data_IF_240093861699
#
_entry.id   IF_240093861699
#
_cell.length_a   1.000
_cell.length_b   1.000
_cell.length_c   1.000
_cell.angle_alpha   90.00
_cell.angle_beta   90.00
_cell.angle_gamma   90.00
#
_symmetry.space_group_name_H-M   'P 1'
#
loop_
_entity.id
_entity.type
_entity.pdbx_description
1 polymer ?
#
# COMPACT_ATOMS: atom_id res chain seq x y z
N UNK A 1 -29.91 60.33 36.02
CA UNK A 1 -30.80 59.09 35.88
C UNK A 1 -30.85 58.41 34.22
N UNK A 2 -29.84 57.53 34.58
CA UNK A 2 -29.42 56.66 33.58
C UNK A 2 -31.01 56.01 32.79
N UNK A 3 -30.59 55.79 31.61
CA UNK A 3 -31.58 54.88 30.44
C UNK A 3 -30.50 54.16 29.62
N UNK A 4 -30.47 52.97 29.73
CA UNK A 4 -29.46 52.48 29.09
C UNK A 4 -29.36 52.00 27.39
N UNK A 5 -28.31 52.24 26.65
CA UNK A 5 -28.29 51.98 25.47
C UNK A 5 -28.77 50.54 24.99
N UNK A 6 -29.56 50.25 23.66
CA UNK A 6 -30.23 49.44 23.20
C UNK A 6 -28.91 47.97 23.08
N UNK A 7 -28.66 46.89 23.65
CA UNK A 7 -28.05 45.83 23.18
C UNK A 7 -28.38 44.93 22.19
N UNK A 8 -28.00 44.84 20.68
CA UNK A 8 -28.66 43.99 19.39
C UNK A 8 -28.12 42.51 20.35
N UNK A 9 -29.57 42.00 20.28
CA UNK A 9 -29.42 40.74 20.56
C UNK A 9 -28.54 39.47 19.40
N UNK A 10 -27.71 38.86 19.69
CA UNK A 10 -26.84 38.45 18.84
C UNK A 10 -27.57 37.28 17.69
N UNK A 11 -26.88 37.50 16.35
CA UNK A 11 -27.21 36.47 15.16
C UNK A 11 -26.78 35.07 16.06
N UNK A 12 -27.60 33.77 16.04
CA UNK A 12 -27.38 32.66 16.04
C UNK A 12 -27.15 32.31 14.61
N UNK A 13 -25.68 32.53 14.30
CA UNK A 13 -24.81 31.16 13.42
C UNK A 13 -25.30 29.85 13.67
N UNK A 14 -26.30 29.43 12.67
CA UNK A 14 -26.52 28.37 12.44
C UNK A 14 -25.15 27.56 11.46
N UNK A 15 -24.12 26.70 12.18
CA UNK A 15 -22.87 26.62 11.68
C UNK A 15 -23.44 25.25 10.98
N UNK A 16 -23.83 25.64 9.53
CA UNK A 16 -24.04 24.42 8.50
C UNK A 16 -22.67 23.06 8.61
N UNK A 17 -23.06 22.21 9.51
CA UNK A 17 -21.75 21.27 9.88
C UNK A 17 -22.09 20.81 7.92
N UNK A 18 -20.82 21.21 7.31
CA UNK A 18 -20.18 20.53 6.16
C UNK A 18 -20.70 19.31 6.13
N UNK A 19 -21.53 18.15 5.58
CA UNK A 19 -21.35 16.73 5.63
C UNK A 19 -20.47 16.06 4.52
N UNK A 20 -19.18 16.00 5.06
CA UNK A 20 -17.99 15.74 4.29
C UNK A 20 -18.74 14.07 3.88
N UNK A 21 -18.95 14.26 2.38
CA UNK A 21 -19.53 12.89 2.08
C UNK A 21 -18.07 12.00 2.42
N UNK A 22 -17.92 10.59 2.58
CA UNK A 22 -17.30 9.75 2.43
C UNK A 22 -17.00 9.48 1.31
N UNK A 23 -15.46 10.17 0.68
CA UNK A 23 -14.80 10.04 -0.34
C UNK A 23 -14.38 8.34 -0.52
N UNK A 24 -14.52 7.60 -1.50
CA UNK A 24 -13.36 6.43 -1.38
C UNK A 24 -12.30 6.99 -1.64
N UNK A 25 -11.65 6.32 -0.23
CA UNK A 25 -9.78 6.82 -0.12
C UNK A 25 -9.74 5.05 -0.41
N UNK A 26 -8.38 4.84 -0.91
CA UNK A 26 -7.54 3.79 -1.04
C UNK A 26 -6.27 4.28 0.02
N UNK A 27 -6.22 3.59 1.34
CA UNK A 27 -4.96 3.76 2.21
C UNK A 27 -3.86 2.54 1.80
N UNK A 28 -2.78 3.08 1.96
CA UNK A 28 -1.82 2.58 1.09
C UNK A 28 -0.38 2.40 2.49
N UNK A 29 0.32 1.20 2.22
CA UNK A 29 1.38 0.96 3.56
C UNK A 29 2.45 0.76 2.30
N UNK A 30 3.55 1.91 2.43
CA UNK A 30 4.98 1.19 1.73
C UNK A 30 6.08 0.84 3.12
N UNK A 31 6.75 0.30 3.31
CA UNK A 31 7.68 -0.15 4.06
C UNK A 31 9.00 -1.48 3.33
N UNK A 32 10.22 -1.23 3.98
CA UNK A 32 11.08 -1.98 3.56
C UNK A 32 11.62 -2.68 4.60
N UNK A 33 11.59 -3.77 4.77
CA UNK A 33 11.80 -4.63 5.98
C UNK A 33 12.89 -5.22 6.18
N UNK A 34 13.77 -4.94 5.39
CA UNK A 34 15.42 -5.43 5.59
C UNK A 34 15.21 -6.74 6.41
N UNK A 35 14.26 -8.09 5.47
CA UNK A 35 14.43 -9.76 6.19
C UNK A 35 13.22 -9.06 7.02
N UNK A 36 12.23 -9.75 6.24
CA UNK A 36 10.75 -10.58 6.60
C UNK A 36 10.60 -11.40 8.29
N UNK A 37 11.31 -12.52 8.19
CA UNK A 37 11.55 -13.06 9.11
C UNK A 37 10.71 -13.06 10.30
N UNK A 38 11.49 -12.46 11.47
CA UNK A 38 10.64 -12.20 12.92
C UNK A 38 9.73 -10.83 13.06
N UNK A 39 9.39 -10.40 11.82
CA UNK A 39 9.05 -9.32 11.66
C UNK A 39 7.50 -9.21 11.14
N UNK A 40 7.14 -10.22 9.97
CA UNK A 40 5.80 -10.73 9.76
C UNK A 40 4.69 -10.24 10.67
N UNK A 41 4.59 -10.75 12.33
CA UNK A 41 3.45 -10.68 12.94
C UNK A 41 3.41 -8.86 12.96
N UNK A 42 4.14 -7.99 13.79
CA UNK A 42 4.26 -6.70 13.95
C UNK A 42 4.10 -6.32 12.57
N UNK A 43 4.02 -6.13 11.62
CA UNK A 43 3.68 -5.97 10.02
C UNK A 43 2.08 -6.22 10.13
N UNK A 44 1.62 -7.20 10.41
CA UNK A 44 0.30 -7.68 10.22
C UNK A 44 -0.89 -7.52 11.34
N UNK A 45 -0.19 -7.17 12.51
CA UNK A 45 -0.73 -6.01 13.63
C UNK A 45 -0.64 -4.44 12.85
N UNK A 46 0.11 -3.89 12.10
CA UNK A 46 0.03 -2.73 12.10
C UNK A 46 -0.81 -2.40 11.11
N UNK A 47 -0.49 -3.62 10.08
CA UNK A 47 -1.92 -3.69 8.29
C UNK A 47 -3.45 -3.37 8.97
N UNK A 48 -3.60 -4.61 9.99
CA UNK A 48 -4.52 -4.66 10.34
C UNK A 48 -5.29 -3.29 11.25
N UNK A 49 -4.58 -2.69 12.44
CA UNK A 49 -4.43 -1.79 13.02
C UNK A 49 -4.78 -0.16 12.12
N UNK A 50 -4.07 -0.27 11.16
CA UNK A 50 -3.86 1.06 10.21
C UNK A 50 -5.22 0.99 9.21
N UNK A 51 -5.83 -0.47 9.12
CA UNK A 51 -7.04 -0.68 8.15
C UNK A 51 -6.43 -0.33 6.62
N UNK A 52 -5.20 -1.08 6.03
CA UNK A 52 -4.52 -0.74 5.24
C UNK A 52 -5.18 -1.67 4.00
N UNK A 53 -5.03 -0.92 2.66
CA UNK A 53 -6.05 -1.57 1.20
C UNK A 53 -5.07 -2.44 0.81
N UNK A 54 -3.84 -1.36 0.56
CA UNK A 54 -2.45 -1.96 -0.28
C UNK A 54 -1.42 -2.00 0.45
N UNK A 55 -0.45 -3.34 0.73
CA UNK A 55 0.99 -2.81 1.41
C UNK A 55 2.01 -3.56 0.84
N UNK A 56 2.75 -2.44 0.34
CA UNK A 56 3.79 -2.58 -0.58
C UNK A 56 4.85 -2.70 0.48
N UNK A 57 5.74 -4.30 0.48
CA UNK A 57 7.00 -4.67 0.69
C UNK A 57 8.28 -4.30 0.14
N UNK A 58 9.33 -3.61 0.41
CA UNK A 58 10.74 -4.00 -0.15
C UNK A 58 11.63 -4.95 0.85
N UNK A 59 12.21 -5.60 -0.13
CA UNK A 59 13.75 -6.34 1.06
C UNK A 59 13.23 -7.49 1.85
N UNK A 60 12.01 -8.21 1.32
CA UNK A 60 11.92 -8.99 2.47
C UNK A 60 12.74 -10.31 2.64
N UNK A 61 13.62 -10.83 1.94
CA UNK A 61 14.94 -12.00 1.64
C UNK A 61 14.21 -13.32 1.71
N UNK A 62 12.90 -13.63 1.30
CA UNK A 62 12.28 -14.69 0.98
C UNK A 62 12.70 -15.29 -0.45
N UNK A 63 13.16 -16.61 -0.13
CA UNK A 63 13.08 -17.49 -1.27
C UNK A 63 11.88 -18.49 -1.42
N UNK A 64 12.18 -19.65 -2.48
CA UNK A 64 11.10 -20.74 -2.07
C UNK A 64 11.02 -21.48 -1.56
N UNK A 65 11.41 -21.67 -0.55
CA UNK A 65 11.74 -22.25 0.53
C UNK A 65 10.72 -21.58 1.92
N UNK A 66 9.92 -20.14 1.65
CA UNK A 66 9.34 -19.77 2.44
C UNK A 66 7.51 -19.57 1.58
N UNK A 67 6.88 -20.82 2.20
CA UNK A 67 6.20 -21.24 1.14
C UNK A 67 4.62 -20.83 1.47
N UNK A 68 4.32 -20.68 2.96
CA UNK A 68 3.28 -20.26 3.41
C UNK A 68 3.07 -19.62 4.67
N UNK A 69 3.69 -19.72 5.61
CA UNK A 69 3.73 -18.63 6.85
C UNK A 69 3.94 -16.92 6.48
N UNK A 70 3.76 -16.56 5.58
CA UNK A 70 3.87 -15.08 5.02
C UNK A 70 2.25 -14.50 4.47
N UNK A 71 1.29 -15.53 4.62
CA UNK A 71 0.36 -14.59 4.20
C UNK A 71 -0.65 -13.82 4.94
N UNK A 72 -0.91 -13.00 4.87
CA UNK A 72 -1.59 -11.88 6.46
C UNK A 72 -3.07 -12.64 5.63
N UNK A 73 -4.15 -12.74 6.66
CA UNK A 73 -5.41 -13.14 6.65
C UNK A 73 -5.99 -11.75 6.23
N UNK A 74 -6.82 -11.92 5.27
CA UNK A 74 -7.73 -11.28 3.96
C UNK A 74 -6.69 -10.61 3.12
N UNK A 75 -5.99 -10.34 2.98
CA UNK A 75 -5.10 -10.49 1.85
C UNK A 75 -4.79 -11.29 0.71
N UNK A 76 -4.76 -10.79 -0.65
CA UNK A 76 -3.74 -11.80 -1.58
C UNK A 76 -2.45 -11.35 -1.76
N UNK A 77 -1.54 -11.92 -1.40
CA UNK A 77 0.31 -11.91 -1.73
C UNK A 77 0.16 -11.91 -3.09
N UNK A 78 0.98 -10.63 -3.95
CA UNK A 78 1.83 -11.04 -5.18
C UNK A 78 3.08 -10.91 -4.49
N UNK A 79 4.48 -12.06 -5.09
CA UNK A 79 5.84 -11.55 -4.69
C UNK A 79 6.35 -11.63 -6.03
N UNK A 80 7.87 -11.39 -5.87
CA UNK A 80 9.18 -11.54 -6.37
C UNK A 80 10.02 -11.85 -5.32
N UNK A 81 10.69 -13.00 -5.24
CA UNK A 81 11.69 -13.35 -4.38
C UNK A 81 13.05 -12.82 -5.08
N UNK A 82 13.90 -12.73 -4.35
CA UNK A 82 15.53 -12.01 -4.34
C UNK A 82 16.41 -13.29 -5.29
N UNK A 83 15.83 -13.96 -6.15
CA UNK A 83 16.51 -14.96 -6.74
C UNK A 83 18.06 -15.91 -5.72
N UNK A 84 17.67 -16.09 -4.56
CA UNK A 84 18.40 -16.59 -3.26
C UNK A 84 19.88 -15.60 -3.14
N UNK A 85 20.15 -13.71 -3.32
CA UNK A 85 20.31 -12.99 -3.30
C UNK A 85 19.79 -12.65 -1.94
N UNK A 86 20.36 -12.17 -0.83
CA UNK A 86 20.02 -11.54 0.27
C UNK A 86 20.16 -9.54 0.42
N UNK A 87 19.03 -9.32 0.81
CA UNK A 87 18.45 -7.94 0.52
C UNK A 87 17.73 -7.21 -0.69
N UNK A 88 17.21 -8.39 -1.35
CA UNK A 88 16.24 -8.75 -2.29
C UNK A 88 15.06 -9.04 -2.13
N UNK A 89 13.93 -9.17 -3.14
CA UNK A 89 12.62 -9.69 -2.79
C UNK A 89 11.79 -8.59 -2.43
N UNK A 90 10.34 -8.16 -3.20
CA UNK A 90 9.86 -7.52 -2.94
C UNK A 90 8.15 -8.02 -2.82
N UNK A 91 7.31 -7.42 -2.42
CA UNK A 91 5.42 -8.16 -2.08
C UNK A 91 4.67 -7.35 -2.03
N UNK A 92 3.62 -7.66 -2.66
CA UNK A 92 2.25 -6.89 -2.32
C UNK A 92 1.13 -7.32 -2.03
N UNK A 93 1.07 -7.02 -0.72
CA UNK A 93 -0.75 -7.50 -0.63
C UNK A 93 -1.29 -6.30 -0.57
N UNK A 94 -2.45 -7.17 -1.25
CA UNK A 94 -3.81 -6.18 -1.95
C UNK A 94 -4.95 -7.06 -0.87
N UNK A 95 -5.89 -6.34 -0.69
CA UNK A 95 -7.19 -6.75 0.53
C UNK A 95 -8.08 -7.62 -0.49
N UNK A 96 -8.80 -8.54 0.06
CA UNK A 96 -9.37 -9.41 -0.71
C UNK A 96 -10.69 -9.36 -1.53
N UNK A 97 -11.46 -7.99 -0.99
CA UNK A 97 -12.50 -7.37 -1.32
C UNK A 97 -12.13 -6.39 -3.00
N UNK A 98 -10.90 -6.80 -3.33
CA UNK A 98 -9.86 -6.65 -4.47
C UNK A 98 -9.94 -7.09 -5.61
N UNK A 99 -10.57 -7.26 -6.90
CA UNK A 99 -10.43 -8.20 -7.51
C UNK A 99 -8.72 -7.82 -8.47
N UNK A 100 -7.82 -8.93 -8.20
CA UNK A 100 -6.00 -8.33 -8.26
C UNK A 100 -5.82 -9.81 -9.36
N UNK A 101 -5.32 -8.90 -10.10
CA UNK A 101 -4.09 -9.69 -11.29
C UNK A 101 -2.80 -8.97 -11.43
N UNK A 102 -1.77 -10.29 -11.02
CA UNK A 102 -0.38 -9.91 -11.75
C UNK A 102 -0.35 -9.93 -12.87
N UNK A 103 0.88 -8.86 -13.00
CA UNK A 103 1.21 -9.02 -14.19
C UNK A 103 2.32 -9.27 -14.71
N UNK A 104 2.95 -9.94 -15.05
CA UNK A 104 4.52 -10.42 -15.68
C UNK A 104 5.33 -9.41 -16.42
N UNK A 105 5.83 -8.25 -16.04
CA UNK A 105 6.91 -7.62 -16.98
C UNK A 105 7.81 -8.20 -17.69
N UNK A 106 8.32 -9.81 -17.85
CA UNK A 106 8.83 -10.40 -18.26
C UNK A 106 10.41 -10.34 -18.01
N UNK A 107 10.92 -9.34 -17.20
CA UNK A 107 12.32 -9.08 -16.95
C UNK A 107 12.56 -9.47 -15.08
N UNK A 108 13.29 -10.16 -15.15
CA UNK A 108 13.45 -11.14 -13.76
C UNK A 108 14.38 -10.20 -13.19
N UNK A 109 15.15 -9.79 -13.85
CA UNK A 109 16.49 -8.95 -13.46
C UNK A 109 16.00 -7.53 -12.54
N UNK A 110 15.12 -6.90 -12.48
CA UNK A 110 14.48 -5.91 -11.89
C UNK A 110 14.08 -6.67 -10.75
N UNK A 111 13.33 -5.63 -9.72
CA UNK A 111 12.91 -5.96 -8.49
C UNK A 111 11.41 -5.34 -8.19
N UNK A 112 10.85 -5.56 -9.30
CA UNK A 112 9.06 -4.83 -9.34
C UNK A 112 8.68 -5.76 -9.49
N UNK A 113 7.84 -5.34 -9.16
CA UNK A 113 6.31 -6.35 -9.37
C UNK A 113 4.90 -5.46 -9.90
N UNK A 114 4.53 -5.66 -10.67
CA UNK A 114 2.98 -5.15 -11.59
C UNK A 114 1.55 -5.73 -10.92
N UNK A 115 0.98 -5.22 -9.97
CA UNK A 115 -0.47 -6.24 -9.91
C UNK A 115 -1.58 -5.12 -10.18
N UNK A 116 -2.44 -4.90 -11.17
CA UNK A 116 -3.48 -4.54 -11.90
C UNK A 116 -5.39 -5.28 -10.50
N UNK A 117 -5.38 -3.63 -9.95
CA UNK A 117 -6.32 -3.82 -8.90
C UNK A 117 -8.13 -3.72 -9.09
N UNK A 118 -8.92 -4.13 -9.09
CA UNK A 118 -10.41 -3.45 -9.76
C UNK A 118 -11.28 -3.62 -8.63
N UNK A 119 -11.95 -2.43 -8.63
CA UNK A 119 -13.51 -2.78 -7.81
C UNK A 119 -14.25 -3.71 -8.32
N UNK A 120 -14.46 -4.81 -7.26
CA UNK A 120 -16.01 -5.62 -7.77
C UNK A 120 -17.22 -4.69 -8.27
N UNK A 121 -17.50 -3.57 -7.30
CA UNK A 121 -18.34 -2.43 -8.10
C UNK A 121 -18.41 -1.58 -9.12
N UNK A 122 -17.08 -1.13 -9.60
CA UNK A 122 -16.63 -0.53 -10.48
C UNK A 122 -16.37 -0.93 -11.44
N UNK A 123 -16.32 0.01 -12.37
CA UNK A 123 -15.32 -0.34 -14.16
C UNK A 123 -14.15 0.27 -14.18
N UNK A 124 -13.09 1.21 -12.95
CA UNK A 124 -12.22 1.78 -12.89
C UNK A 124 -11.34 0.73 -12.66
N UNK A 125 -10.39 1.10 -12.84
CA UNK A 125 -8.97 -0.46 -12.50
C UNK A 125 -7.99 0.77 -11.81
N UNK A 126 -6.95 0.49 -11.27
CA UNK A 126 -5.62 0.94 -10.86
C UNK A 126 -4.61 -0.01 -11.49
N UNK A 127 -3.06 0.27 -11.96
CA UNK A 127 -2.17 -0.43 -11.84
C UNK A 127 -1.24 -0.19 -10.68
N UNK A 128 -0.91 -0.60 -9.56
CA UNK A 128 -0.09 -0.46 -8.93
C UNK A 128 1.62 -1.00 -8.93
N UNK A 129 2.57 -0.49 -9.27
CA UNK A 129 3.46 -1.32 -9.24
C UNK A 129 4.76 -1.01 -7.63
N UNK A 130 5.10 -1.90 -7.13
CA UNK A 130 6.02 -1.92 -6.40
C UNK A 130 7.46 -2.32 -7.01
N UNK A 131 8.23 -1.82 -6.64
CA UNK A 131 9.54 -1.07 -7.15
C UNK A 131 10.80 -1.27 -6.13
N UNK A 132 12.32 -1.42 -6.21
CA UNK A 132 13.55 -1.98 -5.08
C UNK A 132 14.27 -1.82 -6.09
N UNK A 133 15.21 -0.86 -6.10
CA UNK A 133 16.38 -0.31 -6.79
C UNK A 133 17.45 -0.64 -5.48
N UNK A 134 18.16 -1.62 -5.70
CA UNK A 134 19.45 -1.48 -4.56
C UNK A 134 20.54 -0.66 -4.93
N UNK A 135 21.12 -0.37 -3.67
CA UNK A 135 22.51 0.55 -4.17
C UNK A 135 23.77 0.16 -5.36
N UNK A 136 23.59 -1.46 -5.21
CA UNK A 136 24.98 -2.10 -5.78
C UNK A 136 24.20 -2.54 -7.48
N UNK A 137 22.92 -2.01 -7.84
CA UNK A 137 22.71 -2.68 -9.10
C UNK A 137 23.54 -2.14 -10.38
N UNK A 138 23.34 -2.84 -11.42
CA UNK A 138 24.26 -2.51 -12.89
C UNK A 138 23.26 -1.49 -13.14
N UNK A 139 23.69 -0.21 -13.79
CA UNK A 139 23.83 0.68 -14.53
C UNK A 139 22.30 0.73 -15.32
N UNK A 140 22.43 -1.06 -16.31
CA UNK A 140 21.90 -1.14 -16.94
C UNK A 140 20.76 -1.37 -16.94
N UNK A 141 20.46 -2.14 -15.16
CA UNK A 141 19.38 -2.72 -14.50
C UNK A 141 18.74 -1.27 -14.44
N UNK A 142 19.12 -0.44 -14.23
CA UNK A 142 18.28 1.04 -13.74
C UNK A 142 17.73 1.69 -15.02
N UNK A 143 18.29 1.01 -16.21
CA UNK A 143 17.91 1.78 -17.32
C UNK A 143 16.27 1.26 -17.68
N UNK A 144 16.24 -0.16 -16.91
CA UNK A 144 15.24 -1.06 -17.20
C UNK A 144 13.52 -0.17 -16.35
N UNK A 145 13.90 0.05 -15.14
CA UNK A 145 12.73 1.02 -14.50
C UNK A 145 12.04 1.96 -15.07
N UNK A 146 12.83 2.75 -16.68
CA UNK A 146 12.78 3.65 -17.03
C UNK A 146 11.98 3.65 -18.16
N UNK A 147 11.94 2.68 -18.77
CA UNK A 147 11.27 2.24 -20.02
C UNK A 147 9.88 2.31 -19.99
#
# INVERSE_FOLDING_TARGET
>A
METPVKYLKGIKRCSSKKVTQPTAQLKCLYTNVCSMGNKQEGLEAIVQQENCDIVAVTETWWDESHDRSVAIDGYTLFRRDGQGRRGRGVALYVREYFDCLGVNDGDDRVECLWVRIRWKSNKADIMVEVCYSPPNQDEEVDEIFYK
#
